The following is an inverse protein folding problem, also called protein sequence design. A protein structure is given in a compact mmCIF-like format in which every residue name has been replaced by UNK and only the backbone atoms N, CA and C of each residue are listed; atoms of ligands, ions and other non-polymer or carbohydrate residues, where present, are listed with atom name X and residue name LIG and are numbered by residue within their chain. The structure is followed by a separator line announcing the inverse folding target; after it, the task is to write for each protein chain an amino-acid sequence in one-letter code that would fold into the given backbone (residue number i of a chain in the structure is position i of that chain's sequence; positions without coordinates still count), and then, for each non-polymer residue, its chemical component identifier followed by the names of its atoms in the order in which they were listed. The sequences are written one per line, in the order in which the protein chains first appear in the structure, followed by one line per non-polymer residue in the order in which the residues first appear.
data_IF_531667673385
#
_entry.id   IF_531667673385
#
_cell.length_a   1.000
_cell.length_b   1.000
_cell.length_c   1.000
_cell.angle_alpha   90.00
_cell.angle_beta   90.00
_cell.angle_gamma   90.00
#
_symmetry.space_group_name_H-M   'P 1'
#
loop_
_entity.id
_entity.type
_entity.pdbx_description
1 polymer ?
#
# COMPACT_ATOMS: atom_id res chain seq x y z
N UNK A 1 -0.97 -13.11 0.31
CA UNK A 1 -1.19 -11.56 -0.02
C UNK A 1 -0.99 -11.05 -1.39
N UNK A 2 -1.59 -10.68 -2.09
CA UNK A 2 -1.52 -9.60 -3.17
C UNK A 2 -1.82 -7.99 -2.88
N UNK A 3 -0.57 -7.44 -3.99
CA UNK A 3 -0.63 -6.06 -3.41
C UNK A 3 -0.17 -5.33 -4.73
N UNK A 4 -1.14 -4.06 -5.55
CA UNK A 4 -0.65 -3.73 -6.62
C UNK A 4 0.43 -2.87 -6.25
N UNK A 5 1.27 -2.77 -6.95
CA UNK A 5 2.25 -1.63 -7.09
C UNK A 5 2.23 -0.59 -6.87
N UNK A 6 0.76 0.27 -7.09
CA UNK A 6 0.83 1.18 -7.46
C UNK A 6 0.42 2.12 -6.40
N UNK A 7 0.34 1.86 -5.56
CA UNK A 7 -0.16 2.42 -4.29
C UNK A 7 1.28 2.98 -3.73
N UNK A 8 2.04 1.72 -3.16
CA UNK A 8 3.33 2.05 -2.35
C UNK A 8 4.84 1.30 -2.68
N UNK A 9 4.46 0.77 -3.81
CA UNK A 9 5.57 -0.23 -4.28
C UNK A 9 6.71 0.46 -5.62
N UNK A 10 5.25 1.08 -6.40
CA UNK A 10 5.90 1.51 -7.50
C UNK A 10 5.08 2.02 -8.83
N UNK A 11 4.91 1.72 -10.16
CA UNK A 11 3.81 2.23 -10.78
C UNK A 11 2.45 1.29 -11.42
N UNK A 12 1.68 1.52 -11.56
CA UNK A 12 0.40 0.55 -12.38
C UNK A 12 0.94 -0.37 -13.06
N UNK A 13 0.16 -1.93 -13.21
CA UNK A 13 0.60 -2.59 -13.89
C UNK A 13 1.21 -3.84 -13.45
N UNK A 14 2.06 -3.36 -12.24
CA UNK A 14 2.81 -4.48 -11.89
C UNK A 14 1.71 -5.22 -10.50
N UNK A 15 1.79 -6.34 -9.73
CA UNK A 15 1.12 -6.86 -8.95
C UNK A 15 2.63 -7.66 -8.03
N UNK A 16 2.54 -7.75 -6.43
CA UNK A 16 3.26 -8.34 -5.93
C UNK A 16 2.19 -9.40 -5.49
N UNK A 17 2.94 -10.57 -5.55
CA UNK A 17 2.28 -12.24 -4.39
C UNK A 17 3.36 -12.48 -3.72
N UNK A 18 3.04 -12.36 -2.25
CA UNK A 18 3.39 -13.71 -1.61
C UNK A 18 2.60 -14.37 -1.41
N UNK A 19 2.65 -15.70 -1.17
CA UNK A 19 2.21 -17.23 -1.40
C UNK A 19 3.07 -18.42 -0.81
N UNK A 20 2.18 -18.78 0.26
CA UNK A 20 2.93 -19.96 0.90
C UNK A 20 3.18 -20.83 -0.06
N UNK A 21 4.99 -21.63 0.29
CA UNK A 21 4.47 -22.88 -0.82
C UNK A 21 3.53 -23.95 -0.88
N UNK A 22 3.19 -24.68 0.46
CA UNK A 22 2.29 -25.72 0.61
C UNK A 22 1.11 -25.18 -0.12
N UNK A 23 0.37 -23.70 -0.61
CA UNK A 23 -0.55 -23.46 -1.19
C UNK A 23 -0.68 -23.57 -3.16
N UNK A 24 0.61 -24.03 -3.29
CA UNK A 24 1.09 -24.19 -4.57
C UNK A 24 0.51 -25.52 -5.21
N UNK A 25 -0.24 -25.17 -6.29
CA UNK A 25 -0.49 -26.64 -7.29
C UNK A 25 -1.97 -26.86 -6.51
N UNK A 26 -2.70 -26.43 -6.38
CA UNK A 26 -4.37 -26.00 -6.27
C UNK A 26 -5.26 -25.06 -6.65
N UNK A 27 -4.73 -24.69 -7.81
CA UNK A 27 -5.44 -23.94 -9.10
C UNK A 27 -6.76 -24.57 -9.41
N UNK A 28 -7.73 -24.46 -10.05
CA UNK A 28 -9.04 -24.66 -10.03
C UNK A 28 -8.60 -24.95 -12.03
N UNK A 29 -9.07 -25.97 -12.32
CA UNK A 29 -8.77 -26.17 -13.59
C UNK A 29 -9.08 -25.13 -14.70
N UNK A 30 -10.01 -24.63 -14.40
CA UNK A 30 -10.54 -23.29 -14.99
C UNK A 30 -9.37 -22.05 -15.30
N UNK A 31 -8.71 -22.46 -14.14
CA UNK A 31 -8.14 -21.41 -13.97
C UNK A 31 -6.71 -20.60 -15.17
N UNK A 32 -6.84 -19.27 -15.43
CA UNK A 32 -5.93 -19.62 -16.88
C UNK A 32 -4.22 -19.02 -16.05
N UNK A 33 -3.47 -19.68 -17.22
CA UNK A 33 -2.18 -19.74 -16.46
C UNK A 33 -1.31 -19.00 -16.01
N UNK A 34 -1.52 -18.06 -16.67
CA UNK A 34 -0.94 -16.27 -16.31
C UNK A 34 -1.30 -16.18 -14.48
N UNK A 35 -2.67 -16.49 -13.75
CA UNK A 35 -3.06 -16.56 -12.73
C UNK A 35 -2.41 -17.55 -11.85
N UNK A 36 -2.12 -18.93 -12.06
CA UNK A 36 -1.92 -20.20 -11.78
C UNK A 36 -0.33 -19.51 -11.34
N UNK A 37 -0.31 -19.90 -9.90
CA UNK A 37 0.89 -19.33 -8.66
C UNK A 37 1.86 -20.44 -8.35
N UNK A 38 1.47 -21.36 -9.07
CA UNK A 38 3.01 -22.88 -9.13
C UNK A 38 3.40 -22.53 -10.70
N UNK A 39 2.91 -21.97 -11.55
CA UNK A 39 3.17 -22.49 -12.68
C UNK A 39 3.93 -20.70 -13.22
N UNK A 40 3.91 -19.81 -12.60
CA UNK A 40 4.18 -18.78 -12.46
C UNK A 40 6.05 -18.50 -11.15
N UNK A 41 5.36 -19.38 -10.48
CA UNK A 41 6.59 -19.85 -9.51
C UNK A 41 7.69 -20.62 -10.25
N UNK A 42 7.11 -21.74 -10.60
CA UNK A 42 8.66 -22.77 -11.51
C UNK A 42 8.51 -22.16 -12.56
N UNK A 43 8.46 -20.64 -12.81
CA UNK A 43 9.09 -19.93 -14.25
C UNK A 43 9.48 -18.27 -13.59
N UNK A 44 9.37 -18.77 -12.42
CA UNK A 44 10.41 -17.61 -11.67
C UNK A 44 9.47 -15.84 -11.79
N UNK A 45 8.31 -16.07 -12.13
CA UNK A 45 7.48 -14.89 -12.42
C UNK A 45 7.77 -14.58 -13.82
N UNK A 46 8.46 -15.18 -14.90
CA UNK A 46 8.66 -15.43 -16.22
C UNK A 46 8.18 -16.30 -17.31
N UNK A 47 6.64 -16.74 -16.34
CA UNK A 47 6.16 -17.68 -17.50
C UNK A 47 5.44 -16.58 -18.95
N UNK A 48 5.25 -15.33 -19.10
CA UNK A 48 5.17 -14.86 -20.15
C UNK A 48 6.13 -13.43 -20.05
N UNK A 49 5.86 -12.53 -20.94
CA UNK A 49 6.70 -11.28 -20.79
C UNK A 49 6.37 -10.44 -19.58
N UNK A 50 7.36 -10.28 -18.60
CA UNK A 50 6.71 -9.71 -17.41
C UNK A 50 6.80 -8.02 -17.87
N UNK A 51 5.82 -7.01 -17.14
CA UNK A 51 5.87 -5.80 -17.11
C UNK A 51 7.24 -5.26 -16.36
N UNK A 52 8.47 -5.65 -17.08
CA UNK A 52 9.92 -5.20 -16.69
C UNK A 52 10.10 -4.06 -16.44
N UNK A 53 9.59 -2.78 -17.22
CA UNK A 53 9.90 -1.52 -16.52
C UNK A 53 8.57 -1.65 -14.92
N UNK A 54 7.62 -1.79 -14.70
CA UNK A 54 7.25 -1.82 -13.80
C UNK A 54 8.21 -2.46 -12.16
N UNK A 55 8.31 -3.33 -12.66
CA UNK A 55 9.65 -4.04 -11.77
C UNK A 55 10.80 -3.99 -11.84
N UNK A 56 11.47 -2.71 -12.83
CA UNK A 56 12.55 -2.01 -12.58
C UNK A 56 12.26 -1.08 -11.33
N UNK A 57 11.17 -0.20 -11.66
CA UNK A 57 11.03 1.00 -11.20
C UNK A 57 10.48 0.23 -9.23
N UNK A 58 9.95 -0.55 -9.06
CA UNK A 58 9.59 -1.48 -7.95
C UNK A 58 10.81 -2.06 -7.30
N UNK A 59 11.87 -2.25 -7.94
CA UNK A 59 13.17 -3.06 -7.32
C UNK A 59 14.02 -1.41 -7.00
N UNK A 60 13.72 -0.12 -7.62
CA UNK A 60 14.22 1.01 -7.35
C UNK A 60 13.92 1.88 -5.54
N UNK A 61 12.78 1.69 -5.81
CA UNK A 61 12.00 2.13 -4.47
C UNK A 61 12.22 1.09 -2.99
N UNK A 62 12.66 -0.57 -3.41
CA UNK A 62 13.02 -1.09 -2.08
C UNK A 62 14.47 -0.80 -1.99
N UNK A 63 15.29 -0.53 -3.00
CA UNK A 63 16.72 -0.21 -2.88
C UNK A 63 16.32 1.49 -2.00
N UNK A 64 15.63 2.02 -2.18
CA UNK A 64 15.49 3.58 -1.79
C UNK A 64 14.86 3.46 -0.06
N UNK A 65 13.92 2.31 -0.04
CA UNK A 65 12.92 2.07 1.12
C UNK A 65 14.48 1.42 1.92
N UNK A 66 15.05 0.27 1.58
CA UNK A 66 16.31 -0.05 2.37
C UNK A 66 17.13 0.92 3.18
N UNK A 67 17.39 2.42 2.09
CA UNK A 67 18.18 3.56 2.46
C UNK A 67 17.56 4.27 3.52
N UNK A 68 16.39 4.11 3.71
CA UNK A 68 15.46 5.10 4.86
C UNK A 68 15.92 4.92 6.32
N UNK A 69 16.02 6.14 7.14
CA UNK A 69 16.29 6.09 8.15
C UNK A 69 15.62 6.92 9.11
N UNK A 70 15.42 6.71 10.53
CA UNK A 70 14.52 7.54 11.56
C UNK A 70 15.54 7.33 12.88
N UNK A 71 15.79 8.23 13.44
CA UNK A 71 16.51 7.94 14.55
C UNK A 71 17.69 6.59 14.00
N UNK A 72 18.06 5.52 14.83
CA UNK A 72 18.58 4.74 15.18
C UNK A 72 17.54 3.27 13.86
N UNK A 73 16.83 3.53 13.32
CA UNK A 73 15.67 2.74 13.04
C UNK A 73 16.21 2.84 11.34
N UNK A 74 16.06 2.04 10.45
CA UNK A 74 16.13 1.44 9.33
C UNK A 74 15.30 0.18 8.88
N UNK A 75 15.32 1.05 7.32
CA UNK A 75 14.12 0.21 6.30
C UNK A 75 12.51 0.18 6.93
N UNK A 76 12.40 -0.85 6.69
CA UNK A 76 10.97 -0.76 6.92
C UNK A 76 10.36 -0.40 8.21
N UNK A 77 11.32 -0.49 9.21
CA UNK A 77 11.21 0.30 10.74
C UNK A 77 10.68 1.54 10.48
N UNK A 78 12.29 2.19 9.86
CA UNK A 78 12.21 3.63 9.62
C UNK A 78 10.83 4.10 9.38
N UNK A 79 10.24 3.60 7.80
CA UNK A 79 9.04 4.39 7.14
C UNK A 79 7.73 3.94 7.95
N UNK A 80 8.12 3.09 9.26
CA UNK A 80 6.94 2.59 10.23
C UNK A 80 6.86 4.14 10.94
N UNK A 81 7.76 4.48 11.50
CA UNK A 81 8.12 5.42 12.06
C UNK A 81 7.82 6.82 12.09
N UNK A 82 8.29 6.83 10.49
CA UNK A 82 7.39 8.23 9.80
C UNK A 82 6.39 8.12 9.60
N UNK A 83 5.53 7.00 9.15
CA UNK A 83 3.98 6.89 9.06
C UNK A 83 3.23 7.15 10.39
N UNK A 84 3.60 6.40 11.26
CA UNK A 84 3.48 6.83 12.53
C UNK A 84 2.87 8.39 12.98
N UNK A 85 4.00 8.72 12.91
CA UNK A 85 4.24 10.59 13.63
C UNK A 85 3.59 11.55 12.17
N UNK A 86 3.47 10.81 10.59
CA UNK A 86 2.66 11.79 9.55
C UNK A 86 1.26 11.50 10.37
N UNK A 87 0.90 10.23 10.41
CA UNK A 87 -0.49 9.94 10.78
C UNK A 87 -1.25 10.50 12.30
N UNK A 88 -0.01 10.51 12.95
CA UNK A 88 -0.10 11.39 14.38
C UNK A 88 -0.35 12.76 14.04
N UNK A 89 -0.05 13.76 13.69
CA UNK A 89 -0.23 14.67 13.65
C UNK A 89 -1.19 15.40 12.56
N UNK A 90 -1.74 14.54 11.83
CA UNK A 90 -2.75 14.71 11.42
C UNK A 90 -4.18 14.14 11.90
N UNK A 91 -3.99 13.70 12.17
CA UNK A 91 -5.67 12.45 13.57
C UNK A 91 -5.67 13.99 14.15
N UNK A 92 -4.38 14.32 15.56
CA UNK A 92 -4.46 15.15 16.26
C UNK A 92 -4.97 16.66 15.94
N UNK A 93 -4.97 17.07 14.93
CA UNK A 93 -5.23 18.25 14.61
C UNK A 93 -6.62 18.17 14.02
N UNK A 94 -7.09 17.09 13.79
CA UNK A 94 -8.50 16.50 13.15
C UNK A 94 -9.31 16.43 14.45
N UNK A 95 -9.06 15.81 15.40
CA UNK A 95 -9.25 15.32 16.70
C UNK A 95 -9.71 16.94 17.69
N UNK A 96 -8.45 17.37 17.71
CA UNK A 96 -8.90 18.82 18.29
C UNK A 96 -10.02 19.83 17.42
N UNK A 97 -10.11 19.87 16.18
CA UNK A 97 -10.95 20.61 15.45
C UNK A 97 -12.39 20.39 15.49
N UNK A 98 -12.75 22.04 15.75
CA UNK A 98 -14.05 22.27 15.42
C UNK A 98 -14.68 22.14 14.39
N UNK A 99 -13.90 21.94 13.27
CA UNK A 99 -13.93 22.28 12.01
C UNK A 99 -14.18 20.75 11.12
N UNK A 100 -13.36 20.10 11.45
CA UNK A 100 -13.23 19.00 11.24
C UNK A 100 -13.50 17.73 11.81
N UNK A 101 -13.76 16.42 11.28
CA UNK A 101 -14.01 15.03 12.05
C UNK A 101 -13.46 14.07 11.03
N UNK A 102 -13.07 12.75 11.88
CA UNK A 102 -12.75 11.72 11.19
C UNK A 102 -13.96 10.75 11.94
N UNK A 103 -14.87 10.40 11.06
CA UNK A 103 -15.80 9.36 11.61
C UNK A 103 -15.29 7.67 11.71
N UNK A 104 -13.97 7.55 11.49
CA UNK A 104 -13.73 6.27 11.83
C UNK A 104 -12.98 6.30 13.23
N UNK A 105 -13.51 4.70 13.53
CA UNK A 105 -13.33 4.48 14.84
C UNK A 105 -11.44 4.34 15.07
N UNK A 106 -11.15 5.23 16.40
CA UNK A 106 -9.97 5.50 16.67
C UNK A 106 -8.82 3.97 16.58
N UNK A 107 -9.36 2.98 16.98
CA UNK A 107 -8.90 1.62 16.73
C UNK A 107 -8.74 0.87 14.75
N UNK A 108 -9.52 1.78 14.12
CA UNK A 108 -9.17 1.24 12.65
C UNK A 108 -9.20 2.18 12.12
N UNK A 109 -8.35 3.55 12.70
CA UNK A 109 -7.92 4.29 12.01
C UNK A 109 -6.60 4.15 10.74
N UNK A 110 -7.03 4.11 9.39
CA UNK A 110 -5.81 3.88 8.84
C UNK A 110 -4.95 4.89 8.81
N UNK A 111 -3.09 4.35 8.97
CA UNK A 111 -1.97 5.41 8.85
C UNK A 111 -1.67 5.75 7.25
N UNK A 112 -2.11 5.17 6.20
CA UNK A 112 -1.91 5.54 4.98
C UNK A 112 -2.50 6.56 4.20
N UNK A 113 -4.45 6.51 4.21
CA UNK A 113 -5.64 7.27 3.99
C UNK A 113 -6.45 7.75 5.31
N UNK A 114 -6.56 9.16 5.36
CA UNK A 114 -6.68 9.41 6.59
C UNK A 114 -7.79 10.42 5.71
N UNK A 115 -9.51 9.32 5.87
CA UNK A 115 -10.95 10.67 5.48
C UNK A 115 -10.99 11.70 6.16
N UNK A 116 -11.81 12.97 5.97
CA UNK A 116 -12.07 13.36 7.05
C UNK A 116 -13.02 14.69 6.56
N UNK A 117 -14.08 15.25 7.42
CA UNK A 117 -14.87 15.34 6.96
C UNK A 117 -15.37 16.79 7.53
N UNK A 118 -15.92 17.60 7.35
CA UNK A 118 -16.64 18.69 7.95
C UNK A 118 -17.54 18.30 8.43
N UNK A 119 -17.53 19.34 9.95
CA UNK A 119 -18.93 18.85 10.57
C UNK A 119 -19.84 19.85 10.48
N UNK A 120 -19.75 20.65 9.74
CA UNK A 120 -20.76 21.09 9.13
C UNK A 120 -20.92 21.05 7.61
N UNK A 121 -21.79 20.33 7.34
CA UNK A 121 -21.91 19.83 5.41
C UNK A 121 -22.62 20.87 4.86
N UNK A 122 -23.15 21.61 5.28
CA UNK A 122 -23.59 22.41 4.43
C UNK A 122 -22.71 23.34 4.07
N UNK A 123 -21.49 23.64 4.20
CA UNK A 123 -20.24 24.13 3.91
C UNK A 123 -19.00 23.45 2.38
N UNK A 124 -19.97 22.06 2.47
CA UNK A 124 -18.60 21.04 1.77
C UNK A 124 -18.63 22.09 0.37
N UNK A 125 -19.77 22.69 -0.10
CA UNK A 125 -20.02 23.11 -1.53
C UNK A 125 -18.63 24.24 -1.97
N UNK A 126 -18.63 24.96 -0.57
CA UNK A 126 -17.92 26.19 -0.41
C UNK A 126 -16.34 26.12 -0.34
N UNK A 127 -15.98 24.70 0.41
CA UNK A 127 -14.52 23.85 0.53
C UNK A 127 -14.32 23.38 -0.87
N UNK A 128 -15.63 23.10 -1.53
CA UNK A 128 -14.25 22.30 -2.82
C UNK A 128 -14.33 22.99 -4.51
N UNK A 129 -15.27 24.28 -3.96
CA UNK A 129 -14.46 25.87 -5.15
C UNK A 129 -13.21 26.12 -4.88
#
# INVERSE_FOLDING_TARGET
AFGGAQKNLGPAGLTLVVVREDLLGHALPVCPSAFDYKVVADNQSMFNTPPTWGIYIAGLTFQWLKRQREGGLSGVAAMEARNVAKARLLYNFIDQSQFYVNKVSPNARSRMNIPFFLRDESRNDAFLA
#
